data_IF_444982526997
#
_entry.id   IF_444982526997
#
_cell.length_a   1.000
_cell.length_b   1.000
_cell.length_c   1.000
_cell.angle_alpha   90.00
_cell.angle_beta   90.00
_cell.angle_gamma   90.00
#
_symmetry.space_group_name_H-M   'P 1'
#
loop_
_entity.id
_entity.type
_entity.pdbx_description
1 polymer ?
#
# COMPACT_ATOMS: atom_id res chain seq x y z
N UNK A 1 11.70 -3.85 -15.82
CA UNK A 1 10.61 -5.20 -16.69
C UNK A 1 9.27 -4.66 -15.98
N UNK A 2 8.19 -4.62 -16.21
CA UNK A 2 7.14 -4.61 -15.34
C UNK A 2 6.40 -5.96 -14.86
N UNK A 3 6.26 -6.24 -13.50
CA UNK A 3 6.05 -7.13 -12.75
C UNK A 3 4.23 -7.71 -13.39
N UNK A 4 3.42 -7.27 -14.04
CA UNK A 4 2.04 -7.56 -14.58
C UNK A 4 2.12 -7.92 -16.28
N UNK A 5 0.96 -8.44 -16.33
CA UNK A 5 -0.14 -8.22 -18.00
C UNK A 5 -0.51 -7.48 -17.89
N UNK A 6 -1.14 -7.31 -18.44
CA UNK A 6 -2.85 -6.22 -18.20
C UNK A 6 -4.24 -7.44 -18.13
N UNK A 7 -4.07 -8.71 -18.48
CA UNK A 7 -4.73 -9.33 -17.56
C UNK A 7 -4.76 -10.16 -16.45
N UNK A 8 -3.14 -9.39 -15.85
CA UNK A 8 -3.29 -9.52 -14.45
C UNK A 8 -3.77 -8.72 -13.54
N UNK A 9 -3.50 -7.00 -14.11
CA UNK A 9 -3.96 -5.89 -14.16
C UNK A 9 -5.72 -6.14 -13.59
N UNK A 10 -6.43 -6.52 -14.30
CA UNK A 10 -7.42 -6.54 -14.96
C UNK A 10 -8.51 -7.44 -13.89
N UNK A 11 -7.66 -8.46 -13.60
CA UNK A 11 -8.38 -9.69 -12.94
C UNK A 11 -8.30 -9.33 -11.08
N UNK A 12 -6.80 -8.47 -10.59
CA UNK A 12 -6.86 -8.38 -9.15
C UNK A 12 -7.71 -6.47 -9.48
N UNK A 13 -8.05 -6.17 -10.41
CA UNK A 13 -9.04 -5.18 -10.33
C UNK A 13 -10.11 -5.19 -10.14
N UNK A 14 -10.92 -6.02 -10.99
CA UNK A 14 -11.99 -6.59 -10.69
C UNK A 14 -12.49 -7.23 -9.38
N UNK A 15 -11.49 -8.01 -8.72
CA UNK A 15 -11.40 -8.74 -7.18
C UNK A 15 -11.56 -7.17 -6.49
N UNK A 16 -10.50 -6.45 -6.41
CA UNK A 16 -10.51 -4.79 -5.39
C UNK A 16 -11.46 -3.93 -5.47
N UNK A 17 -13.02 -4.17 -6.51
CA UNK A 17 -13.85 -2.81 -7.08
C UNK A 17 -14.58 -2.83 -5.84
N UNK A 18 -15.22 -4.17 -5.31
CA UNK A 18 -16.25 -3.82 -4.15
C UNK A 18 -15.03 -2.55 -2.53
N UNK A 19 -13.91 -2.72 -2.55
CA UNK A 19 -12.98 -1.81 -2.00
C UNK A 19 -12.59 -0.58 -2.58
N UNK A 20 -12.70 -0.23 -3.91
CA UNK A 20 -11.62 0.65 -4.19
C UNK A 20 -13.48 1.69 -4.95
N UNK A 21 -14.60 0.97 -5.41
CA UNK A 21 -15.40 1.66 -5.55
C UNK A 21 -15.82 3.60 -5.35
N UNK A 22 -15.59 3.22 -4.38
CA UNK A 22 -15.77 4.79 -3.43
C UNK A 22 -14.92 5.36 -2.33
N UNK A 23 -14.87 6.56 -2.31
CA UNK A 23 -13.93 7.20 -1.34
C UNK A 23 -14.10 6.51 0.04
N UNK A 24 -15.06 5.80 0.65
CA UNK A 24 -15.67 5.04 1.74
C UNK A 24 -14.95 3.75 1.52
N UNK A 25 -15.56 3.33 0.61
CA UNK A 25 -14.25 2.08 0.57
C UNK A 25 -13.38 1.23 1.01
N UNK A 26 -12.32 3.03 0.00
CA UNK A 26 -10.96 3.24 -0.33
C UNK A 26 -10.47 3.80 1.23
N UNK A 27 -11.23 4.50 1.93
CA UNK A 27 -10.56 4.58 3.39
C UNK A 27 -11.18 3.71 4.20
N UNK A 28 -11.88 3.06 3.93
CA UNK A 28 -12.45 1.65 5.19
C UNK A 28 -11.13 0.32 4.91
N UNK A 29 -10.79 0.31 3.34
CA UNK A 29 -9.99 -0.69 2.70
C UNK A 29 -8.56 -0.65 3.58
N UNK A 30 -8.38 0.94 3.44
CA UNK A 30 -6.66 1.57 3.84
C UNK A 30 -6.61 1.49 5.22
N UNK A 31 -7.67 1.90 5.82
CA UNK A 31 -7.48 1.62 7.27
C UNK A 31 -7.61 0.70 8.19
N UNK A 32 -7.89 -0.67 6.77
CA UNK A 32 -7.95 -2.38 7.51
C UNK A 32 -6.68 -2.51 7.14
N UNK A 33 -5.77 -2.08 6.20
CA UNK A 33 -4.51 -2.10 5.75
C UNK A 33 -3.96 -1.37 7.05
N UNK A 34 -3.80 -0.15 7.38
CA UNK A 34 -3.18 0.62 8.68
C UNK A 34 -3.13 -0.51 9.75
N UNK A 35 -4.34 -0.99 9.93
CA UNK A 35 -4.61 -1.57 11.33
C UNK A 35 -4.05 -2.54 11.43
N UNK A 36 -3.67 -3.52 10.37
CA UNK A 36 -2.67 -4.69 10.30
C UNK A 36 -1.16 -4.06 9.93
N UNK A 37 -1.03 -3.25 9.68
CA UNK A 37 0.59 -2.13 9.65
C UNK A 37 0.73 -1.83 10.90
N UNK A 38 0.19 -1.13 11.76
CA UNK A 38 0.42 -0.46 12.64
C UNK A 38 0.29 -1.38 14.18
N UNK A 39 -0.86 -2.37 13.84
CA UNK A 39 -0.64 -3.47 14.88
C UNK A 39 0.17 -4.12 15.09
N UNK A 40 0.92 -4.57 14.09
CA UNK A 40 2.48 -5.46 13.76
C UNK A 40 3.91 -4.03 14.74
N UNK A 41 3.73 -2.71 14.00
CA UNK A 41 4.45 -2.18 14.74
C UNK A 41 3.61 -0.90 14.86
N UNK A 42 3.13 -1.04 16.64
CA UNK A 42 2.77 0.38 17.27
C UNK A 42 3.56 1.40 17.26
N UNK A 43 5.21 1.30 17.51
CA UNK A 43 6.12 2.46 17.23
C UNK A 43 6.15 3.35 15.92
N UNK A 44 5.32 3.17 14.75
CA UNK A 44 5.71 3.97 13.63
C UNK A 44 4.76 4.31 13.69
N UNK A 45 3.66 4.35 14.68
CA UNK A 45 2.45 5.85 14.56
C UNK A 45 3.17 7.48 14.38
N UNK A 46 4.15 7.54 15.57
CA UNK A 46 5.09 8.14 15.38
C UNK A 46 5.43 9.44 14.13
N UNK A 47 5.98 8.07 13.27
CA UNK A 47 6.04 8.65 11.83
C UNK A 47 5.11 9.56 10.65
N UNK A 48 4.03 9.16 11.25
CA UNK A 48 3.05 9.75 10.36
C UNK A 48 2.07 11.24 11.46
N UNK A 49 2.54 12.63 10.36
CA UNK A 49 2.19 13.85 11.29
C UNK A 49 0.65 13.75 11.77
N UNK A 50 -0.12 13.31 11.04
CA UNK A 50 -1.41 13.67 11.26
C UNK A 50 -2.10 12.40 12.38
N UNK A 51 -1.28 11.49 13.16
CA UNK A 51 -1.48 11.05 13.96
C UNK A 51 -0.91 10.87 15.05
N UNK A 52 0.16 12.21 15.62
CA UNK A 52 1.07 12.26 16.05
C UNK A 52 0.06 12.56 17.73
N UNK A 53 0.84 12.33 18.95
CA UNK A 53 0.32 12.12 20.31
C UNK A 53 -0.75 10.60 20.30
N UNK A 54 -1.29 10.25 18.92
CA UNK A 54 -2.24 9.00 19.34
C UNK A 54 -1.33 7.91 19.71
N UNK A 55 -1.90 6.72 19.73
CA UNK A 55 -1.47 5.40 20.44
C UNK A 55 -2.61 4.43 19.67
N UNK A 56 -2.01 3.37 19.77
CA UNK A 56 -2.59 1.84 19.36
C UNK A 56 -4.24 2.25 19.60
N UNK A 57 -4.38 2.57 21.12
CA UNK A 57 -6.10 2.27 21.53
C UNK A 57 -7.03 3.14 21.07
N UNK A 58 -6.15 4.09 19.78
CA UNK A 58 -7.34 5.43 19.07
C UNK A 58 -6.97 5.94 18.42
N UNK A 59 -5.66 5.19 17.46
CA UNK A 59 -5.39 5.77 16.28
C UNK A 59 -6.60 5.27 15.24
N UNK A 60 -6.94 4.65 15.37
CA UNK A 60 -7.72 3.57 14.10
C UNK A 60 -9.26 4.45 14.33
N UNK A 61 -9.44 4.97 15.03
CA UNK A 61 -11.00 6.02 15.29
C UNK A 61 -10.92 7.48 14.76
N UNK A 62 -9.03 7.96 14.40
CA UNK A 62 -9.11 9.32 14.47
C UNK A 62 -9.08 9.45 12.78
N UNK A 63 -9.25 11.08 12.35
CA UNK A 63 -9.41 11.43 10.73
C UNK A 63 -8.11 11.20 10.48
N UNK A 64 -7.37 11.10 11.25
CA UNK A 64 -5.57 11.38 10.24
C UNK A 64 -5.36 9.87 9.69
N UNK A 65 -5.90 8.84 10.26
CA UNK A 65 -5.78 7.92 10.01
C UNK A 65 -7.06 7.05 8.40
N UNK A 66 -7.66 7.94 8.59
CA UNK A 66 -8.71 7.66 7.56
C UNK A 66 -8.04 8.44 6.22
N UNK A 67 -7.37 9.86 6.54
CA UNK A 67 -6.63 10.43 5.21
C UNK A 67 -5.49 9.28 5.05
N UNK A 68 -4.62 8.88 5.60
CA UNK A 68 -3.68 7.81 5.25
C UNK A 68 -4.29 6.73 4.40
N UNK A 69 -5.34 6.49 4.73
CA UNK A 69 -5.68 4.89 4.79
C UNK A 69 -6.37 5.08 3.05
N UNK A 70 -7.18 6.58 2.60
CA UNK A 70 -7.38 6.61 1.32
C UNK A 70 -6.23 6.98 0.20
N UNK A 71 -5.31 7.25 0.71
CA UNK A 71 -4.10 7.54 0.33
C UNK A 71 -3.28 6.69 0.28
N UNK A 72 -3.01 5.65 1.13
CA UNK A 72 -2.21 4.61 0.16
C UNK A 72 -3.07 3.67 -0.25
N UNK A 73 -4.40 3.04 -0.64
CA UNK A 73 -5.15 3.03 -1.52
C UNK A 73 -5.12 3.59 -2.65
N UNK A 74 -5.50 4.86 -3.27
CA UNK A 74 -4.90 5.50 -4.13
C UNK A 74 -3.68 5.05 -4.95
N UNK A 75 -2.83 5.17 -3.84
CA UNK A 75 -1.35 5.39 -4.36
C UNK A 75 -1.29 3.78 -4.94
N UNK A 76 -1.17 2.63 -3.93
CA UNK A 76 -1.05 0.94 -4.88
C UNK A 76 -2.04 1.10 -5.99
N UNK A 77 -2.95 1.48 -6.11
CA UNK A 77 -4.38 1.23 -7.36
C UNK A 77 -3.58 2.10 -8.30
N UNK A 78 -3.07 3.34 -8.51
CA UNK A 78 -2.13 3.48 -9.47
C UNK A 78 -1.08 3.17 -10.09
N UNK A 79 0.09 2.57 -8.97
CA UNK A 79 1.31 1.60 -9.33
C UNK A 79 0.37 0.30 -10.06
N UNK A 80 -0.35 -0.09 -9.08
CA UNK A 80 -1.20 -1.35 -10.39
C UNK A 80 -1.49 -1.63 -11.55
N UNK A 81 -2.60 -0.65 -11.54
CA UNK A 81 -2.84 0.12 -12.86
C UNK A 81 -1.62 0.53 -13.70
N UNK A 82 -0.46 0.56 -13.21
CA UNK A 82 0.62 0.85 -14.29
C UNK A 82 1.52 -0.43 -14.35
N UNK A 83 1.07 -1.67 -13.74
CA UNK A 83 1.81 -2.27 -13.76
C UNK A 83 2.33 -3.14 -14.84
N UNK A 84 2.06 -3.29 -15.77
CA UNK A 84 2.12 -3.15 -17.33
C UNK A 84 3.02 -2.75 -18.01
N UNK A 85 2.84 -1.27 -17.35
CA UNK A 85 3.91 0.06 -18.45
C UNK A 85 5.18 -0.24 -18.04
N UNK A 86 6.22 -0.12 -18.06
CA UNK A 86 7.75 -0.17 -17.16
C UNK A 86 7.83 1.15 -16.72
N UNK A 87 8.23 1.76 -18.25
CA UNK A 87 8.38 3.40 -17.68
C UNK A 87 7.48 4.52 -16.84
N UNK A 88 6.61 3.75 -17.05
CA UNK A 88 5.13 4.54 -15.81
C UNK A 88 5.24 4.19 -14.50
N UNK A 89 5.55 2.93 -14.35
CA UNK A 89 6.01 2.44 -13.06
C UNK A 89 6.63 2.87 -12.03
N UNK A 90 8.27 2.90 -12.97
CA UNK A 90 9.17 3.25 -12.54
C UNK A 90 8.95 4.63 -12.26
N UNK A 91 8.71 5.31 -12.88
CA UNK A 91 8.49 6.69 -12.48
C UNK A 91 7.69 6.94 -11.08
N UNK A 92 6.59 6.37 -10.94
CA UNK A 92 5.56 6.39 -9.85
C UNK A 92 6.32 5.56 -8.46
N UNK A 93 7.38 4.54 -8.83
CA UNK A 93 7.81 4.17 -7.58
C UNK A 93 9.14 4.99 -7.58
N UNK A 94 9.65 5.95 -8.29
CA UNK A 94 11.02 6.63 -7.54
C UNK A 94 9.95 7.88 -6.89
N UNK A 95 8.93 8.48 -7.43
CA UNK A 95 7.54 9.62 -7.06
C UNK A 95 7.73 9.59 -5.58
N UNK A 96 7.24 7.99 -5.36
CA UNK A 96 6.69 7.66 -3.86
C UNK A 96 8.26 7.56 -3.06
N UNK A 97 9.07 7.03 -3.61
CA UNK A 97 10.39 6.82 -2.72
C UNK A 97 10.63 7.97 -1.96
N UNK A 98 10.49 9.03 -3.05
CA UNK A 98 10.98 10.93 -2.74
C UNK A 98 10.01 11.18 -1.56
N UNK A 99 8.58 10.80 -1.35
CA UNK A 99 7.86 11.10 -0.78
C UNK A 99 8.20 10.58 0.71
N UNK A 100 8.68 9.57 0.96
CA UNK A 100 8.85 8.88 1.95
C UNK A 100 10.10 9.32 2.59
N UNK A 101 11.33 9.56 1.68
CA UNK A 101 12.94 10.20 1.91
C UNK A 101 12.69 11.54 3.68
N UNK A 102 11.49 12.02 2.95
CA UNK A 102 10.94 13.21 3.57
C UNK A 102 10.42 13.30 4.76
N UNK A 103 10.19 11.66 5.40
CA UNK A 103 9.60 11.48 6.28
C UNK A 103 10.51 10.84 7.70
N UNK A 104 11.76 10.80 7.05
CA UNK A 104 13.28 9.94 8.14
C UNK A 104 12.83 8.37 8.90
N UNK A 105 12.47 7.67 7.59
CA UNK A 105 11.60 6.17 6.98
C UNK A 105 12.95 5.73 6.54
N UNK A 106 14.20 4.71 7.34
CA UNK A 106 14.96 4.44 6.84
C UNK A 106 14.11 2.87 5.93
N UNK A 107 15.23 2.50 4.68
CA UNK A 107 14.95 1.58 4.28
C UNK A 107 14.27 -0.16 5.03
N UNK A 108 14.90 -0.44 6.14
CA UNK A 108 14.42 -1.61 6.91
C UNK A 108 13.01 -1.14 7.47
N UNK A 109 12.71 0.16 8.06
CA UNK A 109 11.30 0.33 8.80
C UNK A 109 10.03 0.33 7.57
N UNK A 110 10.66 0.68 6.29
CA UNK A 110 9.69 0.85 4.95
C UNK A 110 9.75 -0.60 4.94
N UNK A 111 10.60 -1.81 4.80
CA UNK A 111 10.43 -2.93 3.80
C UNK A 111 9.62 -3.77 4.69
N UNK A 112 9.79 -3.44 6.08
CA UNK A 112 8.64 -3.72 7.33
C UNK A 112 7.34 -4.31 6.99
N UNK A 113 7.22 -3.26 6.26
CA UNK A 113 5.58 -3.17 5.73
C UNK A 113 5.06 -4.19 4.74
N UNK A 114 6.30 -4.69 3.91
CA UNK A 114 5.80 -5.73 2.82
C UNK A 114 5.08 -6.90 3.25
N UNK A 115 5.72 -7.70 4.12
CA UNK A 115 5.14 -8.35 4.35
C UNK A 115 3.44 -8.70 4.70
N UNK A 116 3.67 -7.39 5.49
CA UNK A 116 1.67 -7.16 6.25
C UNK A 116 1.21 -6.71 4.94
N UNK A 117 1.22 -6.07 4.04
CA UNK A 117 0.49 -5.53 3.01
C UNK A 117 0.49 -6.83 2.46
N UNK A 118 1.24 -7.46 1.81
CA UNK A 118 1.48 -9.32 0.92
C UNK A 118 0.03 -9.28 1.52
N UNK A 119 0.17 -9.72 2.73
CA UNK A 119 -0.95 -10.82 3.82
C UNK A 119 -1.93 -9.73 3.59
N UNK A 120 -2.60 -8.77 3.60
CA UNK A 120 -3.51 -8.44 3.93
C UNK A 120 -4.46 -8.17 2.44
N UNK A 121 -3.38 -7.91 1.16
CA UNK A 121 -4.13 -7.43 0.09
C UNK A 121 -4.40 -9.26 -0.18
N UNK A 122 -3.25 -9.89 -0.02
CA UNK A 122 -4.26 -11.58 -1.19
C UNK A 122 -4.98 -11.95 0.44
N UNK A 123 -5.53 -11.72 1.23
CA UNK A 123 -7.04 -11.94 1.83
C UNK A 123 -7.81 -11.34 1.21
N UNK A 124 -7.70 -10.14 0.99
CA UNK A 124 -8.97 -9.72 -0.16
C UNK A 124 -9.17 -10.16 -1.29
N UNK A 125 -8.41 -10.94 -2.43
CA UNK A 125 -8.61 -11.87 -3.07
C UNK A 125 -8.60 -12.58 -2.95
N UNK A 126 -9.56 -13.85 -3.98
CA UNK A 126 -10.29 -14.64 -3.85
C UNK A 126 -9.73 -15.76 -4.95
N UNK A 127 -9.13 -15.43 -6.25
CA UNK A 127 -8.42 -16.04 -7.26
C UNK A 127 -7.52 -16.04 -7.25
N UNK A 128 -6.70 -17.91 -6.71
CA UNK A 128 -5.37 -17.99 -6.74
C UNK A 128 -4.18 -17.28 -7.43
N UNK A 129 -4.32 -17.45 -8.80
CA UNK A 129 -3.81 -16.41 -9.94
C UNK A 129 -3.93 -15.03 -9.16
N UNK A 130 -4.25 -14.16 -8.98
CA UNK A 130 -4.22 -12.98 -8.81
C UNK A 130 -3.82 -12.46 -7.56
N UNK A 131 -3.72 -13.75 -6.50
CA UNK A 131 -3.03 -13.72 -5.20
C UNK A 131 -1.66 -13.34 -5.50
N UNK A 132 -1.04 -14.73 -6.60
CA UNK A 132 0.38 -14.59 -6.81
C UNK A 132 0.41 -13.59 -7.30
N UNK A 133 -0.15 -12.94 -8.38
CA UNK A 133 0.36 -11.76 -9.27
C UNK A 133 0.25 -10.55 -8.55
N UNK A 134 -0.34 -10.13 -7.72
CA UNK A 134 -0.36 -9.10 -6.57
C UNK A 134 0.70 -9.54 -5.32
N UNK A 135 1.53 -10.75 -4.83
CA UNK A 135 2.35 -10.63 -4.08
C UNK A 135 3.47 -10.66 -5.42
N UNK A 136 3.54 -10.89 -6.53
CA UNK A 136 4.50 -10.58 -7.51
C UNK A 136 4.59 -8.91 -7.56
N UNK A 137 3.47 -8.21 -7.53
CA UNK A 137 3.69 -6.92 -7.65
C UNK A 137 4.10 -6.04 -6.51
N UNK A 138 4.29 -6.33 -5.09
CA UNK A 138 3.77 -5.92 -3.97
C UNK A 138 6.05 -5.87 -3.56
N UNK A 139 6.04 -7.58 -4.42
CA UNK A 139 7.67 -7.94 -4.01
C UNK A 139 8.49 -7.32 -5.18
N UNK A 140 7.79 -6.57 -6.70
CA UNK A 140 8.47 -5.17 -6.98
C UNK A 140 8.68 -4.01 -6.83
N UNK A 141 7.22 -3.71 -6.22
CA UNK A 141 7.01 -2.17 -5.98
C UNK A 141 8.30 -2.12 -4.84
N UNK A 142 7.39 -2.37 -3.67
CA UNK A 142 8.56 -2.32 -2.07
C UNK A 142 9.99 -1.87 -2.10
N UNK A 143 10.46 -2.81 -2.82
CA UNK A 143 11.90 -2.80 -2.82
C UNK A 143 12.54 -1.56 -3.63
N UNK A 144 11.81 -0.99 -4.94
CA UNK A 144 11.85 -0.34 -5.65
C UNK A 144 11.94 0.76 -5.35
N UNK A 145 10.47 1.34 -4.36
CA UNK A 145 10.72 2.48 -3.65
C UNK A 145 11.33 2.44 -2.73
N UNK A 146 12.02 1.52 -1.77
CA UNK A 146 13.15 1.58 -0.90
C UNK A 146 14.39 2.37 -1.51
N UNK A 147 14.91 1.76 -2.68
CA UNK A 147 15.87 2.49 -3.08
C UNK A 147 16.54 3.99 -3.28
N UNK A 148 15.05 4.58 -3.30
CA UNK A 148 15.18 6.19 -2.88
C UNK A 148 15.42 6.57 -1.31
N UNK A 149 15.24 5.71 -0.33
CA UNK A 149 14.83 5.45 1.16
C UNK A 149 16.67 6.05 1.83
#
# INVERSE_FOLDING_TARGET
MAPLTESQIAGIHEELLPHICSDEAKTSFGVGAYKAFLGAHPEYIQHFSKLNGLTIDNVFESEGIKYYGRTLVDEIVKMLTAGADDEKLQQLLHDSGKAHTARNIDNAKFMSGLPVFVDYFNRSLTVPENQIAMEAFLNHVFPNISKDL
#
